data_IF_298627680160
#
_entry.id   IF_298627680160
#
_cell.length_a   1.000
_cell.length_b   1.000
_cell.length_c   1.000
_cell.angle_alpha   90.00
_cell.angle_beta   90.00
_cell.angle_gamma   90.00
#
_symmetry.space_group_name_H-M   'P 1'
#
loop_
_entity.id
_entity.type
_entity.pdbx_description
1 polymer ?
#
# COMPACT_ATOMS: atom_id res chain seq x y z
N UNK A 1 19.14 -37.22 -18.34
CA UNK A 1 18.26 -36.84 -17.73
C UNK A 1 18.72 -35.38 -16.96
N UNK A 2 19.62 -34.58 -17.63
CA UNK A 2 19.57 -33.04 -17.39
C UNK A 2 18.33 -32.63 -18.27
N UNK A 3 18.20 -33.17 -19.98
CA UNK A 3 16.88 -32.09 -20.03
C UNK A 3 15.72 -31.92 -19.35
N UNK A 4 15.05 -33.21 -19.01
CA UNK A 4 14.25 -33.38 -18.21
C UNK A 4 13.88 -32.35 -16.68
N UNK A 5 15.09 -31.70 -16.46
CA UNK A 5 15.36 -31.44 -15.25
C UNK A 5 15.33 -29.24 -15.64
N UNK A 6 15.30 -29.73 -17.11
CA UNK A 6 15.63 -28.54 -17.63
C UNK A 6 13.99 -27.59 -18.35
N UNK A 7 12.97 -28.64 -18.26
CA UNK A 7 11.80 -28.50 -18.66
C UNK A 7 10.55 -28.47 -17.82
N UNK A 8 11.45 -28.46 -16.01
CA UNK A 8 10.94 -28.46 -15.13
C UNK A 8 10.75 -27.01 -14.71
N UNK A 9 11.95 -26.64 -14.80
CA UNK A 9 12.44 -25.66 -14.01
C UNK A 9 11.85 -24.51 -14.47
N UNK A 10 12.15 -24.46 -16.38
CA UNK A 10 11.65 -23.36 -17.46
C UNK A 10 9.99 -23.59 -17.27
N UNK A 11 9.46 -24.51 -17.11
CA UNK A 11 7.60 -24.87 -16.72
C UNK A 11 7.12 -24.50 -15.47
N UNK A 12 8.50 -23.74 -14.45
CA UNK A 12 7.89 -24.07 -13.04
C UNK A 12 7.77 -22.12 -13.23
N UNK A 13 9.17 -21.67 -13.88
CA UNK A 13 8.98 -20.13 -14.20
C UNK A 13 7.95 -19.89 -14.78
N UNK A 14 7.59 -20.29 -15.95
CA UNK A 14 6.04 -19.85 -16.99
C UNK A 14 4.99 -19.77 -16.08
N UNK A 15 4.61 -20.71 -15.21
CA UNK A 15 3.92 -21.17 -14.20
C UNK A 15 3.60 -19.74 -13.17
N UNK A 16 4.75 -19.44 -12.59
CA UNK A 16 5.30 -18.50 -11.86
C UNK A 16 4.64 -16.79 -12.55
N UNK A 17 5.35 -16.99 -13.89
CA UNK A 17 4.92 -15.92 -14.35
C UNK A 17 3.25 -15.38 -14.95
N UNK A 18 2.94 -16.61 -14.81
CA UNK A 18 1.18 -16.53 -15.26
C UNK A 18 0.32 -15.68 -14.50
N UNK A 19 0.56 -16.83 -13.03
CA UNK A 19 0.12 -16.22 -11.84
C UNK A 19 0.08 -14.87 -11.35
N UNK A 20 1.61 -14.24 -11.60
CA UNK A 20 1.53 -13.00 -11.22
C UNK A 20 0.97 -11.80 -12.38
N UNK A 21 0.27 -12.38 -13.31
CA UNK A 21 0.00 -11.67 -14.65
C UNK A 21 -1.98 -11.34 -14.44
N UNK A 22 -2.77 -12.78 -14.03
CA UNK A 22 -3.92 -13.24 -14.37
C UNK A 22 -4.67 -11.94 -13.48
N UNK A 23 -3.88 -10.67 -12.63
CA UNK A 23 -5.20 -9.99 -11.99
C UNK A 23 -4.60 -8.22 -12.48
N UNK A 24 -3.81 -8.26 -13.28
CA UNK A 24 -3.51 -7.08 -14.20
C UNK A 24 -5.20 -6.18 -14.55
N UNK A 25 -5.36 -4.87 -14.27
CA UNK A 25 -6.28 -4.70 -13.77
C UNK A 25 -6.68 -4.28 -15.28
N UNK A 26 -7.59 -4.52 -16.35
CA UNK A 26 -8.35 -4.12 -17.75
C UNK A 26 -8.38 -2.66 -17.39
N UNK A 27 -7.42 -1.89 -17.41
CA UNK A 27 -7.36 -0.43 -17.48
C UNK A 27 -8.31 -0.05 -18.45
N UNK A 28 -9.49 0.57 -18.56
CA UNK A 28 -10.17 1.00 -19.99
C UNK A 28 -8.89 1.47 -20.80
N UNK A 29 -8.89 1.35 -22.13
CA UNK A 29 -8.12 2.21 -22.99
C UNK A 29 -8.82 3.23 -23.32
N UNK A 30 -8.34 4.53 -23.36
CA UNK A 30 -9.27 5.81 -23.18
C UNK A 30 -10.46 6.30 -22.51
N UNK A 31 -10.54 7.17 -21.36
CA UNK A 31 -10.94 8.26 -20.66
C UNK A 31 -10.93 9.04 -21.50
N UNK A 32 -12.50 10.11 -21.97
CA UNK A 32 -11.64 11.41 -22.69
C UNK A 32 -11.32 11.87 -21.41
N UNK A 33 -10.60 13.19 -21.28
CA UNK A 33 -10.15 14.16 -20.39
C UNK A 33 -11.38 14.87 -19.67
N UNK A 34 -12.60 14.87 -20.61
CA UNK A 34 -13.68 15.22 -19.71
C UNK A 34 -14.62 14.42 -18.79
N UNK A 35 -14.40 13.08 -19.40
CA UNK A 35 -14.87 11.84 -18.58
C UNK A 35 -14.18 11.77 -17.03
N UNK A 36 -12.81 11.90 -17.52
CA UNK A 36 -12.09 11.80 -16.46
C UNK A 36 -12.26 12.55 -14.99
N UNK A 37 -12.77 13.85 -15.41
CA UNK A 37 -13.04 15.64 -14.42
C UNK A 37 -14.13 15.14 -14.27
N UNK A 38 -15.17 14.23 -14.47
CA UNK A 38 -16.67 14.42 -14.87
C UNK A 38 -16.97 12.98 -13.47
N UNK A 39 -16.17 12.08 -13.38
CA UNK A 39 -15.80 11.13 -12.82
C UNK A 39 -14.87 11.29 -11.72
N UNK A 40 -13.86 11.91 -11.47
CA UNK A 40 -13.33 12.69 -10.56
C UNK A 40 -14.32 13.43 -9.58
N UNK A 41 -15.16 14.10 -9.86
CA UNK A 41 -15.37 15.61 -9.50
C UNK A 41 -16.98 14.49 -8.60
N UNK A 42 -17.53 13.86 -9.47
CA UNK A 42 -18.44 12.80 -8.70
C UNK A 42 -17.53 11.68 -7.00
N UNK A 43 -16.48 11.37 -7.44
CA UNK A 43 -15.80 10.32 -6.56
C UNK A 43 -15.61 11.08 -5.14
N UNK A 44 -15.09 12.44 -5.67
CA UNK A 44 -14.76 14.02 -4.86
C UNK A 44 -15.93 14.18 -4.24
N UNK A 45 -17.73 14.10 -4.69
CA UNK A 45 -18.69 14.69 -3.66
C UNK A 45 -19.02 13.06 -2.73
N UNK A 46 -18.77 12.23 -2.92
CA UNK A 46 -18.60 11.21 -2.37
C UNK A 46 -17.98 10.81 -0.70
N UNK A 47 -18.65 11.28 0.05
CA UNK A 47 -17.88 11.38 1.37
C UNK A 47 -17.18 9.90 1.70
N UNK A 48 -17.65 9.45 1.68
CA UNK A 48 -16.75 7.91 1.80
C UNK A 48 -15.95 6.93 1.42
N UNK A 49 -15.51 8.00 0.10
CA UNK A 49 -15.02 7.20 -0.89
C UNK A 49 -13.24 7.01 -0.41
N UNK A 50 -12.53 8.19 -0.25
CA UNK A 50 -11.72 8.35 0.31
C UNK A 50 -11.08 7.25 1.34
N UNK A 51 -12.26 6.76 1.95
CA UNK A 51 -12.03 5.94 3.40
C UNK A 51 -12.10 4.41 2.71
N UNK A 52 -13.23 4.07 1.58
CA UNK A 52 -13.11 2.85 0.87
C UNK A 52 -11.98 2.58 0.49
N UNK A 53 -11.29 3.44 -0.39
CA UNK A 53 -10.13 3.99 -1.30
C UNK A 53 -9.04 3.33 -0.27
N UNK A 54 -8.65 3.95 0.86
CA UNK A 54 -8.02 3.99 2.05
C UNK A 54 -7.56 1.90 2.27
N UNK A 55 -9.18 1.90 2.70
CA UNK A 55 -9.12 0.30 3.10
C UNK A 55 -9.03 -0.94 2.22
N UNK A 56 -9.47 -0.02 0.64
CA UNK A 56 -9.21 -1.24 -0.44
C UNK A 56 -7.50 -1.31 -0.94
N UNK A 57 -6.88 0.10 -0.40
CA UNK A 57 -5.54 -0.34 -1.05
C UNK A 57 -4.84 -1.16 0.31
N UNK A 58 -5.20 -1.15 1.54
CA UNK A 58 -4.66 -2.09 2.63
C UNK A 58 -5.07 -3.53 2.55
N UNK A 59 -6.14 -3.67 2.08
CA UNK A 59 -6.65 -5.31 2.07
C UNK A 59 -5.98 -5.67 0.59
N UNK A 60 -5.78 -4.98 -0.18
CA UNK A 60 -4.74 -5.50 -1.79
C UNK A 60 -3.26 -5.92 -1.49
N UNK A 61 -3.13 -4.77 -0.50
CA UNK A 61 -1.60 -5.25 -0.01
C UNK A 61 -1.15 -6.44 0.94
N UNK A 62 -2.41 -6.69 1.79
CA UNK A 62 -2.36 -7.79 2.26
C UNK A 62 -2.72 -9.04 1.95
N UNK A 63 -3.81 -9.07 0.94
CA UNK A 63 -4.06 -9.97 -0.15
C UNK A 63 -2.74 -10.77 -0.49
N UNK A 64 -2.04 -9.89 -1.55
CA UNK A 64 -0.51 -9.74 -2.37
C UNK A 64 0.50 -10.94 -1.05
N UNK A 65 0.34 -10.34 0.17
CA UNK A 65 1.56 -10.58 1.42
C UNK A 65 1.07 -12.10 1.38
N UNK A 66 -0.28 -12.28 1.40
CA UNK A 66 -0.80 -13.84 1.64
C UNK A 66 0.00 -14.71 0.98
N UNK A 67 -0.69 -14.47 -0.76
CA UNK A 67 -0.13 -14.73 -1.90
C UNK A 67 1.42 -15.31 -1.75
N UNK A 68 1.99 -14.53 -1.47
CA UNK A 68 3.54 -14.87 -1.10
C UNK A 68 4.46 -15.35 -0.12
N UNK A 69 3.26 -15.61 0.65
CA UNK A 69 3.40 -16.32 2.59
C UNK A 69 4.35 -15.65 3.27
N UNK A 70 3.98 -14.45 2.93
CA UNK A 70 4.34 -13.10 3.68
C UNK A 70 3.87 -12.34 4.75
N UNK A 71 4.63 -12.80 6.39
CA UNK A 71 3.82 -12.63 7.59
C UNK A 71 3.48 -11.17 8.09
N UNK A 72 4.25 -10.04 7.37
CA UNK A 72 4.65 -8.77 6.89
C UNK A 72 5.48 -8.05 6.23
N UNK A 73 5.09 -6.93 5.69
CA UNK A 73 6.04 -6.44 5.09
C UNK A 73 6.64 -4.99 5.76
N UNK A 74 7.70 -4.39 5.49
CA UNK A 74 8.28 -3.44 6.19
C UNK A 74 8.80 -2.78 4.68
N UNK A 75 8.12 -1.37 4.61
CA UNK A 75 8.11 -0.60 3.87
C UNK A 75 9.13 0.90 3.94
N UNK A 76 10.03 1.14 3.16
CA UNK A 76 10.62 2.28 3.54
C UNK A 76 10.71 3.15 2.04
N UNK A 77 9.99 3.13 1.23
CA UNK A 77 9.67 3.36 0.41
C UNK A 77 8.14 4.84 0.40
N UNK A 78 8.52 6.18 0.65
CA UNK A 78 7.44 6.87 0.17
C UNK A 78 6.48 6.69 -0.42
N UNK A 79 6.61 6.59 -1.65
CA UNK A 79 5.19 5.95 -1.88
C UNK A 79 4.78 5.02 -1.61
N UNK A 80 5.55 3.80 -1.65
CA UNK A 80 4.31 2.83 -1.15
C UNK A 80 4.04 2.97 0.23
N UNK A 81 4.45 3.59 0.97
CA UNK A 81 3.85 3.92 2.34
C UNK A 81 2.69 4.84 2.04
N UNK A 82 2.73 5.92 0.76
CA UNK A 82 1.38 6.43 0.96
C UNK A 82 0.08 5.46 -0.47
N UNK A 83 1.04 4.60 -0.54
CA UNK A 83 0.13 3.64 -1.44
C UNK A 83 -0.72 2.79 -0.16
N UNK A 84 0.07 2.22 0.79
CA UNK A 84 -0.82 1.75 1.82
C UNK A 84 -1.32 2.41 2.79
N UNK A 85 -0.85 3.31 3.37
CA UNK A 85 -1.93 4.13 4.29
C UNK A 85 -1.95 5.31 4.27
N UNK A 86 -2.25 6.35 3.29
CA UNK A 86 -2.41 7.42 2.51
C UNK A 86 -1.72 8.66 3.19
N UNK A 87 -0.46 7.85 4.04
CA UNK A 87 0.73 9.13 4.68
C UNK A 87 1.29 9.97 3.98
N UNK A 88 1.16 11.52 3.72
CA UNK A 88 1.71 12.49 3.35
C UNK A 88 2.83 12.96 3.65
N UNK A 89 4.08 12.93 4.03
CA UNK A 89 5.33 13.42 4.72
C UNK A 89 6.32 13.45 4.01
N UNK A 90 6.61 14.76 2.98
CA UNK A 90 7.83 15.43 3.01
C UNK A 90 8.31 14.59 1.66
N UNK A 91 8.11 14.01 1.10
CA UNK A 91 8.11 12.65 -0.34
C UNK A 91 9.26 12.92 -0.73
N UNK A 92 10.07 14.16 -0.81
CA UNK A 92 11.36 14.10 -1.80
C UNK A 92 12.20 14.28 -0.67
N UNK A 93 12.12 14.47 0.74
CA UNK A 93 13.07 14.25 1.14
C UNK A 93 13.67 12.93 2.09
N UNK A 94 11.79 12.06 1.77
CA UNK A 94 12.54 10.66 2.42
C UNK A 94 12.73 9.49 1.42
N UNK A 95 12.63 10.28 0.07
CA UNK A 95 13.46 9.22 -1.20
C UNK A 95 14.70 9.23 -0.70
N UNK A 96 15.40 10.39 -0.01
CA UNK A 96 16.58 10.45 0.05
C UNK A 96 17.34 9.90 1.45
N UNK A 97 16.68 10.47 2.10
CA UNK A 97 16.54 10.06 3.44
C UNK A 97 15.48 8.66 4.32
N UNK A 98 15.67 7.61 4.26
CA UNK A 98 14.59 6.62 4.92
C UNK A 98 14.72 6.32 6.48
N UNK A 99 13.92 7.70 6.67
CA UNK A 99 13.52 7.89 8.10
C UNK A 99 12.98 7.63 8.41
N UNK A 100 11.61 7.37 7.56
CA UNK A 100 10.09 6.55 8.05
C UNK A 100 10.40 5.07 7.43
N UNK A 101 9.58 4.44 8.83
CA UNK A 101 9.16 2.91 7.55
C UNK A 101 7.73 2.82 8.35
N UNK A 102 6.89 1.95 7.33
CA UNK A 102 5.69 1.07 7.73
C UNK A 102 5.75 -0.51 7.84
N UNK A 103 5.35 -0.77 9.27
CA UNK A 103 5.26 -2.06 9.01
C UNK A 103 3.75 -2.76 8.98
N UNK A 104 3.26 -3.36 7.98
CA UNK A 104 2.27 -3.73 7.22
C UNK A 104 2.20 -5.53 7.66
N UNK A 105 1.46 -6.17 8.63
CA UNK A 105 1.27 -6.99 9.03
C UNK A 105 -0.09 -8.27 7.84
N UNK A 106 -0.08 -9.06 7.66
CA UNK A 106 -0.55 -9.62 6.59
C UNK A 106 -2.06 -10.04 7.26
N UNK A 107 -1.86 -10.12 8.71
CA UNK A 107 -2.94 -10.29 9.04
C UNK A 107 -4.47 -8.77 9.46
N UNK A 108 -5.01 -9.24 8.99
CA UNK A 108 -6.42 -8.21 8.83
C UNK A 108 -6.65 -7.36 10.31
N UNK A 109 -6.55 -8.25 11.60
CA UNK A 109 -7.05 -7.80 12.74
C UNK A 109 -5.65 -6.91 12.87
N UNK A 110 -4.17 -7.45 12.94
CA UNK A 110 -3.11 -6.36 13.56
C UNK A 110 -3.30 -5.22 12.68
N UNK A 111 -2.80 -4.46 13.84
CA UNK A 111 -2.38 -2.79 13.04
C UNK A 111 -0.80 -2.92 12.43
N UNK A 112 -1.29 -2.07 11.31
CA UNK A 112 -0.37 -1.12 11.21
C UNK A 112 0.43 -0.29 11.89
N UNK A 113 2.05 -0.18 11.85
CA UNK A 113 2.69 0.44 12.57
C UNK A 113 3.32 1.35 11.53
N UNK A 114 3.11 2.59 11.72
CA UNK A 114 4.00 3.65 11.11
C UNK A 114 5.14 4.41 11.86
N UNK A 115 6.54 4.79 11.45
CA UNK A 115 7.58 5.12 12.27
C UNK A 115 8.18 6.20 11.37
N UNK A 116 7.39 7.72 11.59
CA UNK A 116 7.82 8.60 11.27
C UNK A 116 7.93 10.06 11.59
N UNK A 117 8.41 11.33 10.99
CA UNK A 117 9.02 12.08 11.97
C UNK A 117 7.67 13.18 12.15
N UNK A 118 7.14 13.63 13.51
CA UNK A 118 6.04 14.44 13.71
C UNK A 118 6.18 16.11 13.09
N UNK A 119 5.29 15.40 11.40
CA UNK A 119 4.92 17.08 10.67
C UNK A 119 3.68 16.73 10.25
N UNK A 120 2.87 17.24 11.01
CA UNK A 120 1.71 16.97 10.62
C UNK A 120 0.58 16.28 10.29
N UNK A 121 0.22 14.71 11.00
CA UNK A 121 -0.23 13.40 10.62
C UNK A 121 -1.45 13.69 11.79
N UNK A 122 -1.94 14.44 12.16
CA UNK A 122 -3.22 13.45 12.65
C UNK A 122 -4.74 13.07 12.34
N UNK A 123 -4.90 13.91 11.53
CA UNK A 123 -6.08 13.67 10.78
C UNK A 123 -5.65 12.55 9.73
N UNK A 124 -4.97 11.93 9.37
CA UNK A 124 -4.77 10.58 8.50
C UNK A 124 -4.70 9.37 9.41
N UNK A 125 -4.69 9.60 10.96
CA UNK A 125 -4.70 8.53 11.89
C UNK A 125 -6.27 7.79 12.22
N UNK A 126 -7.53 8.83 11.92
CA UNK A 126 -8.65 8.69 11.99
C UNK A 126 -9.48 8.02 11.20
N UNK A 127 -8.28 7.80 9.74
CA UNK A 127 -9.26 7.66 8.36
C UNK A 127 -8.98 5.71 8.67
N UNK A 128 -8.31 5.71 9.47
CA UNK A 128 -8.13 3.65 9.23
C UNK A 128 -8.52 3.10 10.46
N UNK A 129 -9.62 4.02 10.96
CA UNK A 129 -10.56 3.30 12.06
C UNK A 129 -9.74 2.37 13.49
N UNK A 130 -8.44 2.79 13.76
CA UNK A 130 -7.70 2.29 14.27
C UNK A 130 -7.10 1.24 14.02
N UNK A 131 -6.76 0.85 12.95
CA UNK A 131 -6.05 -0.27 12.35
C UNK A 131 -4.15 0.58 11.86
N UNK A 132 -4.41 1.35 12.16
CA UNK A 132 -3.00 2.23 11.84
C UNK A 132 -2.55 2.61 13.24
N UNK A 133 -1.28 2.51 14.09
CA UNK A 133 -0.60 2.92 14.65
C UNK A 133 0.58 4.29 14.30
N UNK A 134 0.51 5.22 15.05
CA UNK A 134 1.64 6.00 14.74
C UNK A 134 2.61 6.27 15.94
N UNK A 135 3.95 5.69 15.57
CA UNK A 135 5.23 6.14 16.33
C UNK A 135 6.35 6.92 15.75
N UNK A 136 6.27 8.38 16.98
CA UNK A 136 7.29 9.27 16.38
C UNK A 136 8.69 9.12 15.97
N UNK A 137 9.18 9.03 15.49
CA UNK A 137 10.84 8.88 15.02
C UNK A 137 11.76 9.64 16.09
N UNK A 138 11.06 10.84 16.23
CA UNK A 138 11.70 11.68 17.45
C UNK A 138 10.65 12.53 18.80
N UNK A 139 10.79 12.07 19.82
CA UNK A 139 10.21 12.98 20.72
C UNK A 139 8.62 12.57 20.64
N UNK A 140 8.30 12.05 21.62
CA UNK A 140 6.75 11.20 21.34
C UNK A 140 6.21 12.68 22.12
N UNK A 141 4.59 13.59 21.93
CA UNK A 141 4.06 14.05 22.52
C UNK A 141 3.76 13.52 23.40
N UNK A 142 3.98 13.26 24.82
CA UNK A 142 3.29 12.29 25.85
C UNK A 142 1.93 13.94 26.45
N UNK A 143 0.77 13.27 26.13
CA UNK A 143 0.00 14.05 26.69
C UNK A 143 -0.20 15.49 25.94
N UNK A 144 -1.50 16.15 26.00
CA UNK A 144 -2.14 16.67 25.37
C UNK A 144 -4.02 16.19 25.45
#
# INVERSE_FOLDING_TARGET
MMAVLWLLILSSWARLADASCSGMVDVPQRYSNRELIEEGDRLRDDVDFMTRLRQGRLKRLREELRRHNVTAAVIFDPINIRYAVDFRNSVLFYVRNPLQYLVVPTNESAKCLLFAGSFGSDTLLEAFNGSLEFHPAIGGREGR
#
